data_IF_019214579581
#
_entry.id   IF_019214579581
#
_cell.length_a   1.000
_cell.length_b   1.000
_cell.length_c   1.000
_cell.angle_alpha   90.00
_cell.angle_beta   90.00
_cell.angle_gamma   90.00
#
_symmetry.space_group_name_H-M   'P 1'
#
loop_
_entity.id
_entity.type
_entity.pdbx_description
1 polymer ?
#
# COMPACT_ATOMS: atom_id res chain seq x y z
N UNK A 1 -2.67 6.95 -6.16
CA UNK A 1 -3.20 7.36 -5.23
C UNK A 1 -4.23 8.15 -4.86
N UNK A 2 -4.81 8.25 -5.66
CA UNK A 2 -6.09 9.34 -5.91
C UNK A 2 -7.38 8.49 -4.56
N UNK A 3 -7.38 7.11 -4.81
CA UNK A 3 -8.31 6.60 -4.20
C UNK A 3 -7.98 6.39 -2.58
N UNK A 4 -6.89 6.72 -2.17
CA UNK A 4 -6.55 7.22 -0.72
C UNK A 4 -7.40 8.78 -0.56
N UNK A 5 -6.28 9.33 -1.57
CA UNK A 5 -6.51 10.97 -1.47
C UNK A 5 -7.99 11.65 -1.49
N UNK A 6 -8.61 10.63 -2.25
CA UNK A 6 -10.04 11.24 -2.85
C UNK A 6 -11.02 10.73 -1.43
N UNK A 7 -11.21 9.29 -0.58
CA UNK A 7 -11.39 8.41 -0.51
C UNK A 7 -12.52 7.60 -1.58
N UNK A 8 -11.72 7.13 -2.81
CA UNK A 8 -13.01 6.59 -3.48
C UNK A 8 -13.42 5.52 -3.06
N UNK A 9 -14.74 5.58 -2.85
CA UNK A 9 -15.38 4.40 -2.15
C UNK A 9 -16.38 3.90 -2.43
N UNK A 10 -17.53 2.86 -2.50
CA UNK A 10 -18.52 2.37 -3.03
C UNK A 10 -19.17 1.94 -1.52
N UNK A 11 -19.35 2.71 -0.61
CA UNK A 11 -19.62 2.73 0.44
C UNK A 11 -20.85 3.72 0.99
N UNK A 12 -20.50 4.66 -0.04
CA UNK A 12 -21.11 5.81 0.52
C UNK A 12 -20.86 6.83 1.08
N UNK A 13 -19.68 7.15 1.72
CA UNK A 13 -19.06 8.27 2.36
C UNK A 13 -18.65 9.30 2.29
N UNK A 14 -19.02 10.29 2.22
CA UNK A 14 -18.33 11.52 1.59
C UNK A 14 -17.09 11.71 2.16
N UNK A 15 -15.82 12.26 1.27
CA UNK A 15 -14.47 12.60 1.48
C UNK A 15 -14.58 13.43 2.61
N UNK A 16 -13.49 13.35 3.36
CA UNK A 16 -13.51 14.60 4.44
C UNK A 16 -12.17 14.60 4.98
N UNK A 17 -11.18 13.69 4.71
CA UNK A 17 -9.67 13.63 4.51
C UNK A 17 -9.18 15.02 3.95
N UNK A 18 -8.34 16.00 4.18
CA UNK A 18 -7.53 17.13 3.48
C UNK A 18 -6.34 16.45 3.51
N UNK A 19 -5.77 15.40 2.51
CA UNK A 19 -4.80 14.87 2.22
C UNK A 19 -4.13 14.84 0.83
N UNK A 20 -3.39 15.23 0.55
CA UNK A 20 -2.99 15.29 -1.00
C UNK A 20 -1.43 14.77 -1.22
N UNK A 21 -0.84 14.39 -2.65
CA UNK A 21 0.49 13.63 -3.37
C UNK A 21 0.64 14.29 -4.28
N UNK A 22 2.20 14.12 -4.12
CA UNK A 22 2.75 14.94 -5.60
C UNK A 22 3.41 13.82 -6.07
N UNK A 23 3.76 13.32 -7.19
CA UNK A 23 4.62 12.76 -7.54
C UNK A 23 6.01 13.41 -7.96
N UNK A 24 7.10 12.97 -7.41
CA UNK A 24 8.54 13.88 -7.29
C UNK A 24 9.25 13.38 -8.79
N UNK A 25 9.13 12.83 -9.35
CA UNK A 25 9.45 11.40 -10.40
C UNK A 25 10.54 10.28 -9.77
N UNK A 26 11.42 9.94 -10.99
CA UNK A 26 12.15 8.62 -10.25
C UNK A 26 12.95 9.02 -9.65
N UNK A 27 13.68 7.77 -9.06
CA UNK A 27 14.80 8.05 -8.29
C UNK A 27 15.98 6.18 -8.24
N UNK A 28 16.71 6.36 -8.03
CA UNK A 28 17.78 5.50 -7.92
C UNK A 28 17.63 5.12 -6.10
N UNK A 29 17.35 5.84 -5.18
CA UNK A 29 16.59 5.36 -4.08
C UNK A 29 16.26 4.12 -3.79
N UNK A 30 16.56 3.32 -2.78
CA UNK A 30 16.45 1.93 -2.69
C UNK A 30 15.75 1.54 -1.28
N UNK A 31 14.51 1.14 -1.28
CA UNK A 31 13.65 0.82 0.39
C UNK A 31 14.48 0.38 1.16
N UNK A 32 13.66 1.11 2.19
CA UNK A 32 14.22 0.21 3.71
C UNK A 32 13.60 -1.18 3.96
N UNK A 33 13.59 -1.96 2.95
CA UNK A 33 12.61 -3.38 3.07
C UNK A 33 13.73 -4.89 2.81
N UNK A 34 13.71 -5.19 4.18
CA UNK A 34 14.77 -6.28 4.11
C UNK A 34 14.14 -8.15 4.06
N UNK A 35 14.97 -8.62 4.82
CA UNK A 35 14.55 -10.05 4.73
C UNK A 35 14.66 -10.98 5.58
N UNK A 36 14.20 -11.19 6.34
CA UNK A 36 14.71 -12.55 7.26
C UNK A 36 15.10 -13.69 7.17
N UNK A 37 15.91 -14.44 7.66
CA UNK A 37 16.45 -15.56 7.45
C UNK A 37 15.49 -17.25 6.83
N UNK A 38 14.01 -16.54 7.23
CA UNK A 38 12.84 -17.33 6.85
C UNK A 38 12.04 -16.80 5.18
N UNK A 39 12.99 -15.87 4.69
CA UNK A 39 12.11 -14.79 3.62
C UNK A 39 11.56 -13.89 3.68
N UNK A 40 11.14 -13.64 5.75
CA UNK A 40 9.90 -12.86 5.26
C UNK A 40 10.18 -11.47 5.52
N UNK A 41 9.46 -10.30 5.01
CA UNK A 41 9.93 -8.90 4.97
C UNK A 41 10.38 -8.64 6.06
N UNK A 42 10.86 -7.48 6.15
CA UNK A 42 11.47 -6.79 7.68
C UNK A 42 11.53 -5.77 7.33
N UNK A 43 11.41 -4.62 7.84
CA UNK A 43 11.27 -3.59 7.71
C UNK A 43 12.54 -2.90 8.42
N UNK A 44 13.53 -2.34 7.94
CA UNK A 44 14.80 -1.65 8.35
C UNK A 44 14.13 -0.71 9.87
N UNK A 45 15.03 -1.01 10.77
CA UNK A 45 15.09 0.01 12.27
C UNK A 45 14.99 1.59 11.32
N UNK A 46 14.06 1.86 12.49
CA UNK A 46 14.36 3.69 11.68
C UNK A 46 15.32 4.36 11.67
N UNK A 47 16.05 4.22 12.58
CA UNK A 47 17.74 4.78 12.64
C UNK A 47 18.81 3.87 10.80
N UNK A 48 17.72 3.51 10.55
CA UNK A 48 18.87 2.36 9.47
C UNK A 48 19.09 4.03 8.68
N UNK A 49 20.39 3.56 7.64
CA UNK A 49 20.42 4.33 6.79
C UNK A 49 19.64 4.53 5.30
N UNK A 50 19.54 3.60 5.60
CA UNK A 50 18.27 3.07 4.09
C UNK A 50 17.19 3.89 4.31
N UNK A 51 16.61 4.28 5.79
CA UNK A 51 15.93 5.57 5.53
C UNK A 51 16.49 6.71 5.02
N UNK A 52 15.76 7.49 4.04
CA UNK A 52 16.40 8.29 3.40
C UNK A 52 15.94 9.87 2.98
N UNK A 53 14.06 9.37 3.63
CA UNK A 53 13.15 11.17 3.27
C UNK A 53 12.56 11.06 2.55
N UNK A 54 13.20 10.05 1.23
CA UNK A 54 12.19 9.55 -0.06
C UNK A 54 11.48 8.94 0.21
N UNK A 55 9.84 8.98 -0.21
CA UNK A 55 9.08 7.81 -0.33
C UNK A 55 9.09 7.05 -1.60
N UNK A 56 9.30 5.92 -1.83
CA UNK A 56 9.76 5.38 -3.04
C UNK A 56 8.81 4.01 -2.93
N UNK A 57 8.28 3.88 -4.35
CA UNK A 57 7.49 2.67 -5.18
C UNK A 57 8.80 1.93 -6.04
N UNK A 58 8.74 0.80 -5.87
CA UNK A 58 9.88 0.07 -6.91
C UNK A 58 8.93 -1.10 -6.78
N UNK A 59 9.70 -2.16 -8.07
CA UNK A 59 9.52 -3.63 -8.25
C UNK A 59 10.74 -4.37 -8.33
N UNK A 60 10.68 -5.35 -7.24
CA UNK A 60 11.39 -6.51 -7.02
C UNK A 60 10.79 -7.54 -6.57
N UNK A 61 11.80 -8.86 -7.38
CA UNK A 61 11.22 -9.97 -6.61
C UNK A 61 12.22 -10.44 -5.88
N UNK A 62 11.89 -11.04 -4.50
CA UNK A 62 12.47 -10.84 -3.25
C UNK A 62 11.45 -11.83 -2.41
N UNK A 63 10.09 -12.06 -2.69
CA UNK A 63 9.51 -12.90 -2.07
C UNK A 63 8.32 -13.85 -2.76
N UNK A 64 8.12 -15.26 -2.28
CA UNK A 64 7.22 -15.80 -3.10
C UNK A 64 5.86 -15.53 -2.42
N UNK A 65 4.71 -15.52 -3.03
CA UNK A 65 3.37 -15.83 -2.89
C UNK A 65 3.26 -13.93 -1.70
N UNK A 66 3.66 -12.90 -2.15
CA UNK A 66 3.77 -11.51 -1.53
C UNK A 66 3.58 -10.47 -2.82
N UNK A 67 1.93 -10.10 -2.93
CA UNK A 67 2.37 -8.93 -4.21
C UNK A 67 2.87 -7.50 -4.09
N UNK A 68 3.09 -7.15 -2.56
CA UNK A 68 3.59 -5.79 -2.54
C UNK A 68 3.99 -5.77 -1.12
N UNK A 69 5.05 -5.36 -0.37
CA UNK A 69 5.01 -4.81 1.17
C UNK A 69 5.51 -2.95 1.03
N UNK A 70 5.00 -2.57 2.19
CA UNK A 70 5.15 -2.01 2.44
C UNK A 70 5.55 -1.68 3.48
N UNK A 71 6.72 -0.79 3.83
CA UNK A 71 7.69 -0.15 5.36
C UNK A 71 7.76 0.96 5.75
N UNK A 72 6.96 1.43 6.77
CA UNK A 72 6.61 2.74 6.94
C UNK A 72 7.29 3.63 8.48
N UNK A 73 8.20 4.85 8.24
CA UNK A 73 8.47 5.38 9.44
C UNK A 73 7.64 6.36 9.89
N UNK A 74 7.07 6.07 10.58
CA UNK A 74 6.45 7.21 12.01
C UNK A 74 7.08 7.60 12.70
N UNK A 75 7.31 8.58 13.08
CA UNK A 75 7.34 9.81 14.23
C UNK A 75 6.47 9.93 15.26
N UNK A 76 6.66 9.86 16.79
CA UNK A 76 5.93 9.82 17.63
C UNK A 76 5.52 11.31 18.05
N UNK A 77 4.37 12.29 18.10
CA UNK A 77 4.12 13.50 18.37
C UNK A 77 3.21 13.14 19.13
N UNK A 78 2.76 14.38 20.37
CA UNK A 78 2.42 14.25 21.70
C UNK A 78 0.52 14.19 21.18
N UNK A 79 0.03 12.90 20.96
CA UNK A 79 -0.85 12.16 21.00
C UNK A 79 -1.67 12.06 19.53
N UNK A 80 -0.53 11.80 18.87
CA UNK A 80 -0.57 10.92 17.54
C UNK A 80 0.98 10.82 16.61
N UNK A 81 0.60 9.94 15.86
CA UNK A 81 2.24 9.61 15.27
C UNK A 81 1.48 9.89 13.97
N UNK A 82 2.79 10.22 12.96
CA UNK A 82 3.29 10.86 11.74
C UNK A 82 3.94 9.72 11.36
N UNK A 83 3.52 9.77 10.02
CA UNK A 83 4.32 8.74 8.45
C UNK A 83 5.26 9.66 8.02
N UNK A 84 6.51 9.59 8.01
CA UNK A 84 7.47 10.44 7.42
C UNK A 84 8.45 9.92 6.29
N UNK A 85 8.36 8.86 6.32
CA UNK A 85 8.97 7.96 5.50
C UNK A 85 8.16 6.73 4.78
N UNK A 86 7.53 6.13 3.73
CA UNK A 86 6.73 5.06 3.27
C UNK A 86 7.52 4.61 1.87
N UNK A 87 8.08 3.05 2.49
CA UNK A 87 8.44 2.63 0.65
C UNK A 87 8.12 1.18 0.16
N UNK A 88 7.63 1.11 -0.69
CA UNK A 88 6.58 0.33 -1.06
C UNK A 88 7.57 -0.66 -2.04
N UNK A 89 7.55 -2.03 -1.88
CA UNK A 89 8.24 -2.79 -2.88
C UNK A 89 6.73 -3.38 -3.60
N UNK A 90 6.55 -3.62 -4.65
CA UNK A 90 5.95 -4.90 -5.65
C UNK A 90 6.29 -5.83 -5.95
N UNK A 91 6.28 -7.49 -6.16
CA UNK A 91 6.71 -8.16 -6.96
C UNK A 91 7.06 -7.82 -8.75
N UNK A 92 7.93 -8.47 -9.28
CA UNK A 92 8.06 -8.25 -10.31
C UNK A 92 8.62 -9.33 -11.38
N UNK A 93 8.57 -10.94 -10.28
CA UNK A 93 8.60 -12.40 -11.20
C UNK A 93 7.50 -12.99 -11.36
N UNK A 94 6.76 -12.96 -9.93
CA UNK A 94 6.14 -13.94 -9.98
C UNK A 94 4.52 -14.44 -10.21
N UNK A 95 4.31 -12.85 -10.11
CA UNK A 95 3.01 -12.50 -10.29
C UNK A 95 3.13 -11.80 -11.54
N UNK A 96 1.48 -11.83 -12.72
CA UNK A 96 1.77 -11.26 -13.74
C UNK A 96 0.77 -9.91 -13.32
N UNK A 97 1.00 -8.73 -13.78
CA UNK A 97 -0.02 -7.18 -13.38
C UNK A 97 -0.49 -6.95 -14.43
N UNK A 98 -1.70 -6.46 -14.80
CA UNK A 98 -2.38 -5.94 -15.11
C UNK A 98 -3.27 -4.68 -14.70
N UNK A 99 -3.36 -3.59 -15.77
CA UNK A 99 -4.06 -2.45 -15.56
C UNK A 99 -5.47 -1.97 -15.91
N UNK A 100 -5.87 -3.11 -16.70
CA UNK A 100 -7.25 -3.18 -16.96
C UNK A 100 -8.07 -3.98 -16.24
N UNK A 101 -8.07 -4.33 -14.77
CA UNK A 101 -8.88 -4.95 -14.17
C UNK A 101 -9.28 -6.08 -14.71
N UNK A 102 -10.13 -7.02 -13.86
CA UNK A 102 -11.11 -8.30 -14.31
C UNK A 102 -12.23 -8.30 -15.24
N UNK A 103 -11.70 -7.97 -16.47
CA UNK A 103 -12.27 -7.86 -17.32
C UNK A 103 -12.11 -9.45 -18.06
N UNK A 104 -13.34 -9.69 -19.48
CA UNK A 104 -13.09 -11.16 -20.19
C UNK A 104 -11.47 -11.53 -20.62
N UNK A 105 -11.67 -12.29 -19.75
CA UNK A 105 -9.69 -13.14 -20.51
C UNK A 105 -8.79 -13.31 -19.34
N UNK A 106 -9.05 -12.49 -18.02
CA UNK A 106 -8.57 -12.11 -16.98
C UNK A 106 -8.59 -13.79 -15.90
N UNK A 107 -7.04 -14.54 -16.19
CA UNK A 107 -6.97 -15.60 -15.46
C UNK A 107 -6.05 -16.14 -14.44
N UNK A 108 -5.18 -15.01 -14.22
CA UNK A 108 -3.98 -15.22 -12.88
C UNK A 108 -3.06 -13.67 -12.99
N UNK A 109 -3.75 -12.62 -13.76
CA UNK A 109 -3.12 -11.14 -13.35
C UNK A 109 -3.85 -11.02 -12.39
N UNK A 110 -3.15 -9.95 -11.55
CA UNK A 110 -3.42 -9.09 -10.30
C UNK A 110 -3.66 -7.46 -10.94
N UNK A 111 -3.97 -6.92 -9.80
CA UNK A 111 -4.47 -6.01 -10.14
C UNK A 111 -3.41 -4.55 -9.63
N UNK A 112 -2.88 -3.85 -10.36
CA UNK A 112 -1.95 -3.24 -10.05
C UNK A 112 -2.67 -1.96 -9.29
N UNK A 113 -3.81 -1.35 -9.64
CA UNK A 113 -4.05 -0.55 -9.22
C UNK A 113 -4.70 -0.84 -7.62
N UNK A 114 -5.33 -1.88 -7.54
CA UNK A 114 -5.83 -2.36 -6.54
C UNK A 114 -4.71 -2.64 -5.65
N UNK A 115 -3.91 -3.11 -5.89
CA UNK A 115 -2.71 -3.90 -4.98
C UNK A 115 -1.60 -2.32 -4.50
N UNK A 116 -1.54 -1.36 -5.50
CA UNK A 116 -0.99 -0.20 -5.01
C UNK A 116 -2.28 1.11 -3.74
N UNK A 117 -3.59 0.50 -3.76
CA UNK A 117 -4.06 1.80 -3.27
C UNK A 117 -4.30 0.53 -1.83
N UNK A 118 -3.76 -0.88 -1.78
CA UNK A 118 -3.50 -1.23 -0.64
C UNK A 118 -2.30 -1.01 0.38
N UNK A 119 -1.42 -0.68 -0.80
CA UNK A 119 -0.03 -0.64 -0.14
C UNK A 119 0.01 1.05 0.44
N UNK A 120 -0.66 1.80 -0.49
CA UNK A 120 -0.92 3.33 -0.15
C UNK A 120 -1.59 3.05 1.31
N UNK A 121 -3.01 2.47 1.60
CA UNK A 121 -3.29 1.80 2.50
C UNK A 121 -2.20 2.37 3.93
N UNK A 122 -1.39 1.12 4.32
CA UNK A 122 -0.20 1.44 4.87
C UNK A 122 0.42 2.49 4.91
N UNK A 123 0.69 3.43 3.52
CA UNK A 123 1.60 4.63 3.78
C UNK A 123 0.82 5.43 4.51
N UNK A 124 -0.41 5.62 4.50
CA UNK A 124 -1.12 6.54 5.52
C UNK A 124 -1.81 5.49 6.33
N UNK A 125 -1.00 4.75 6.87
CA UNK A 125 -1.12 4.43 8.66
C UNK A 125 -2.34 3.35 9.06
N UNK A 126 -2.96 2.81 7.73
CA UNK A 126 -4.10 1.75 8.03
C UNK A 126 -3.19 -0.03 8.26
N UNK A 127 -3.85 -0.90 8.60
CA UNK A 127 -3.49 -1.82 8.91
C UNK A 127 -4.13 -2.71 8.27
N UNK A 128 -3.74 -4.41 7.92
CA UNK A 128 -4.87 -5.26 7.88
C UNK A 128 -6.25 -5.61 8.65
N UNK A 129 -6.37 -6.00 7.99
CA UNK A 129 -8.08 -6.08 8.92
C UNK A 129 -8.22 -7.39 8.05
N UNK A 130 -9.40 -7.86 8.64
CA UNK A 130 -10.19 -9.64 8.38
C UNK A 130 -11.26 -9.10 7.58
N UNK A 131 -11.89 -8.19 7.60
CA UNK A 131 -13.06 -8.11 6.87
C UNK A 131 -13.02 -8.09 5.33
N UNK A 132 -13.49 -8.84 4.34
CA UNK A 132 -13.64 -9.16 3.26
C UNK A 132 -13.85 -7.74 1.79
N UNK A 133 -14.55 -6.86 2.66
CA UNK A 133 -15.20 -5.32 2.29
C UNK A 133 -14.00 -4.58 2.14
N UNK A 134 -13.03 -4.51 2.89
CA UNK A 134 -11.69 -3.23 2.76
C UNK A 134 -10.67 -3.71 1.85
N UNK A 135 -10.48 -2.29 1.70
CA UNK A 135 -9.16 -2.23 0.74
C UNK A 135 -8.08 -3.33 1.30
N UNK A 136 -7.68 -3.07 3.04
CA UNK A 136 -6.87 -3.45 3.77
C UNK A 136 -7.39 -4.93 4.27
N UNK A 137 -7.82 -5.81 3.61
CA UNK A 137 -7.71 -7.19 3.63
C UNK A 137 -6.42 -7.49 3.25
N UNK A 138 -5.91 -8.50 4.00
CA UNK A 138 -4.43 -9.23 3.82
C UNK A 138 -3.90 -9.50 2.35
N UNK A 139 -5.05 -10.33 1.73
CA UNK A 139 -5.00 -11.09 1.06
C UNK A 139 -5.86 -11.30 -0.26
N UNK A 140 -5.55 -11.68 -1.54
CA UNK A 140 -6.22 -11.63 -3.00
C UNK A 140 -6.28 -12.37 -3.66
N UNK A 141 -7.03 -13.06 -4.42
CA UNK A 141 -7.19 -14.04 -5.69
C UNK A 141 -6.57 -13.21 -6.60
N UNK A 142 -5.58 -13.59 -7.69
CA UNK A 142 -6.20 -13.09 -8.96
C UNK A 142 -7.46 -12.46 -9.60
N UNK A 143 -7.40 -11.53 -10.26
CA UNK A 143 -8.41 -11.24 -10.78
C UNK A 143 -9.68 -10.85 -10.21
N UNK A 144 -9.31 -9.86 -8.67
CA UNK A 144 -10.12 -9.34 -7.48
C UNK A 144 -9.56 -7.83 -8.32
N UNK A 145 -10.49 -7.35 -8.46
CA UNK A 145 -10.36 -5.55 -8.49
C UNK A 145 -10.73 -4.68 -6.93
N UNK A 146 -11.62 -5.59 -6.26
CA UNK A 146 -11.86 -4.99 -4.78
C UNK A 146 -11.24 -3.67 -4.39
N UNK A 147 -10.18 -3.80 -4.47
CA UNK A 147 -9.08 -2.99 -3.98
C UNK A 147 -9.09 -1.82 -4.50
N UNK A 148 -9.54 -1.42 -6.02
CA UNK A 148 -9.51 -0.27 -6.12
C UNK A 148 -10.38 0.75 -5.81
N UNK A 149 -11.25 0.80 -4.80
CA UNK A 149 -12.23 1.27 -3.85
C UNK A 149 -12.15 0.88 -2.46
N UNK A 150 -12.47 2.17 -1.52
CA UNK A 150 -12.40 2.04 -0.03
C UNK A 150 -13.91 0.85 0.49
N UNK A 151 -13.33 0.12 1.44
CA UNK A 151 -14.16 -0.06 2.38
C UNK A 151 -14.24 0.71 3.32
N UNK A 152 -15.66 0.25 3.98
CA UNK A 152 -16.11 1.98 4.76
C UNK A 152 -15.36 1.68 6.58
N UNK A 153 -14.47 0.87 6.77
CA UNK A 153 -13.73 0.57 7.50
C UNK A 153 -12.48 1.45 7.60
N UNK A 154 -11.81 1.28 6.37
CA UNK A 154 -10.52 2.07 5.42
C UNK A 154 -11.02 3.59 5.44
N UNK A 155 -12.28 3.89 4.91
CA UNK A 155 -12.62 5.67 4.91
C UNK A 155 -12.30 6.01 6.40
N UNK A 156 -13.42 5.12 7.60
CA UNK A 156 -13.18 5.62 9.17
C UNK A 156 -12.04 5.87 9.43
N UNK A 157 -11.14 4.62 8.94
CA UNK A 157 -9.80 4.90 9.33
C UNK A 157 -8.86 6.22 9.55
N UNK A 158 -9.13 6.16 7.72
CA UNK A 158 -8.34 7.73 7.18
C UNK A 158 -9.11 8.75 8.17
N UNK A 159 -10.35 9.28 8.07
CA UNK A 159 -10.86 10.34 8.61
C UNK A 159 -10.21 10.68 10.11
N UNK A 160 -10.58 9.36 10.87
CA UNK A 160 -10.20 9.01 12.28
C UNK A 160 -8.57 9.39 12.59
N UNK A 161 -7.42 9.82 11.19
CA UNK A 161 -6.33 10.03 11.45
C UNK A 161 -5.85 11.69 10.99
N UNK A 162 -6.60 11.82 9.56
CA UNK A 162 -6.61 13.13 9.05
C UNK A 162 -7.56 13.75 8.85
#
# INVERSE_FOLDING_TARGET
>A
MENITQQNNQCGMPDQVDIGQVYQGDTNATAAIGYNSAGQSTCAAASSPSHNGIHTVYFDNRQPNVLGTTCTIAVAHAGASEIVEADIELDNDANVWTTNGAGPGCSTEYDLEGALTHEFGHWFGLDHVSDTHQTMLRAVSPCFIGFRTLGKGDVLGLQARY
#
